data_IF_736660413584
#
_entry.id   IF_736660413584
#
_cell.length_a   1.000
_cell.length_b   1.000
_cell.length_c   1.000
_cell.angle_alpha   90.00
_cell.angle_beta   90.00
_cell.angle_gamma   90.00
#
_symmetry.space_group_name_H-M   'P 1'
#
loop_
_entity.id
_entity.type
_entity.pdbx_description
1 polymer ?
#
# COMPACT_ATOMS: atom_id res chain seq x y z
N UNK A 1 39.60 -7.00 6.43
CA UNK A 1 38.41 -6.48 5.67
C UNK A 1 37.29 -7.01 5.78
N UNK A 2 36.44 -7.46 6.55
CA UNK A 2 35.40 -8.10 6.77
C UNK A 2 34.41 -7.08 7.59
N UNK A 3 35.29 -6.39 8.64
CA UNK A 3 34.09 -5.41 9.51
C UNK A 3 33.50 -4.04 8.82
N UNK A 4 34.11 -3.31 7.05
CA UNK A 4 33.59 -2.33 6.90
C UNK A 4 31.97 -3.18 5.96
N UNK A 5 31.85 -4.57 5.64
CA UNK A 5 30.67 -4.66 4.54
C UNK A 5 29.52 -4.75 5.67
N UNK A 6 29.93 -4.80 6.90
CA UNK A 6 28.76 -5.22 8.21
C UNK A 6 28.29 -4.07 8.82
N UNK A 7 28.96 -2.76 8.64
CA UNK A 7 28.68 -1.66 9.12
C UNK A 7 27.76 -0.79 7.99
N UNK A 8 28.57 -1.27 6.61
CA UNK A 8 27.38 -0.61 5.72
C UNK A 8 25.83 -1.34 5.57
N UNK A 9 26.12 -2.70 5.85
CA UNK A 9 24.83 -3.24 5.81
C UNK A 9 23.73 -2.39 6.85
N UNK A 10 24.50 -2.11 8.39
CA UNK A 10 23.88 -1.93 9.31
C UNK A 10 23.20 -0.27 8.72
N UNK A 11 23.85 0.49 8.31
CA UNK A 11 23.24 2.21 7.76
C UNK A 11 22.64 1.64 6.45
N UNK A 12 22.24 0.63 6.03
CA UNK A 12 21.09 0.38 4.87
C UNK A 12 20.27 -0.24 5.41
N UNK A 13 20.44 -1.15 6.35
CA UNK A 13 18.76 -1.85 7.50
C UNK A 13 18.56 -0.78 8.65
N UNK A 14 19.88 0.07 9.15
CA UNK A 14 18.89 1.63 9.58
C UNK A 14 17.72 2.86 9.27
N UNK A 15 18.08 2.59 7.75
CA UNK A 15 17.35 3.20 6.75
C UNK A 15 15.90 2.69 6.24
N UNK A 16 15.36 1.68 7.18
CA UNK A 16 14.16 1.18 7.09
C UNK A 16 13.23 1.74 7.69
N UNK A 17 12.89 2.40 6.50
CA UNK A 17 11.67 3.87 7.06
C UNK A 17 10.52 3.58 8.14
N UNK A 18 11.13 4.37 9.07
CA UNK A 18 10.33 4.68 10.04
C UNK A 18 9.84 5.84 10.30
N UNK A 19 9.50 6.72 9.45
CA UNK A 19 9.01 7.86 9.43
C UNK A 19 7.23 8.02 9.19
N UNK A 20 6.79 8.16 10.32
CA UNK A 20 5.42 8.60 10.87
C UNK A 20 4.97 9.87 10.03
N UNK A 21 4.65 10.14 9.78
CA UNK A 21 3.49 11.66 9.57
C UNK A 21 3.06 12.39 10.79
N UNK A 22 3.94 13.24 11.41
CA UNK A 22 3.94 13.65 12.53
C UNK A 22 2.33 14.25 12.73
N UNK A 23 2.25 13.32 14.22
CA UNK A 23 0.63 14.05 14.35
C UNK A 23 -0.60 12.22 14.21
N UNK A 24 -0.25 10.99 13.43
CA UNK A 24 -0.62 10.35 12.81
C UNK A 24 0.16 9.33 13.43
N UNK A 25 -0.91 7.54 13.55
CA UNK A 25 -0.11 6.36 13.72
C UNK A 25 -0.01 5.81 12.84
N UNK A 26 -0.95 5.84 11.70
CA UNK A 26 -1.09 4.76 10.63
C UNK A 26 -0.12 5.72 8.89
N UNK A 27 -0.23 6.29 9.03
CA UNK A 27 0.44 7.54 7.63
C UNK A 27 1.75 7.18 7.67
N UNK A 28 2.20 5.98 7.29
CA UNK A 28 3.54 5.81 7.34
C UNK A 28 3.74 4.35 6.73
N UNK A 29 5.43 3.63 6.81
CA UNK A 29 5.21 2.69 6.22
C UNK A 29 4.66 1.66 7.32
N UNK A 30 3.91 0.99 7.73
CA UNK A 30 2.88 0.16 8.91
C UNK A 30 2.51 1.20 9.81
N UNK A 31 2.38 0.39 11.12
CA UNK A 31 1.44 1.22 12.06
C UNK A 31 2.59 0.88 13.11
N UNK A 32 2.36 2.01 14.05
CA UNK A 32 2.79 2.07 15.59
C UNK A 32 1.73 2.25 16.57
N UNK A 33 1.91 1.74 17.86
CA UNK A 33 1.40 1.40 18.88
C UNK A 33 0.26 2.45 18.99
N UNK A 34 -1.08 2.36 19.45
CA UNK A 34 -2.36 2.75 19.51
C UNK A 34 -2.04 4.14 20.51
N UNK A 35 -1.96 5.12 20.21
CA UNK A 35 -2.23 6.19 20.77
C UNK A 35 -3.13 7.02 20.58
N UNK A 36 -3.93 8.06 20.68
CA UNK A 36 -4.49 9.55 20.38
C UNK A 36 -3.84 10.07 19.01
N UNK A 37 -4.54 9.85 17.97
CA UNK A 37 -3.52 10.63 17.01
C UNK A 37 -4.28 12.22 16.85
N UNK A 38 -3.23 13.04 16.69
CA UNK A 38 -3.59 14.67 16.79
C UNK A 38 -4.43 14.79 15.34
N UNK A 39 -4.01 14.81 14.39
CA UNK A 39 -4.78 14.50 13.29
C UNK A 39 -5.73 13.28 12.56
N UNK A 40 -6.61 13.12 13.34
CA UNK A 40 -7.58 11.86 13.82
C UNK A 40 -8.35 12.14 12.10
N UNK A 41 -9.13 12.99 11.56
CA UNK A 41 -9.23 12.46 9.80
C UNK A 41 -8.36 12.04 9.21
N UNK A 42 -7.12 12.30 9.11
CA UNK A 42 -6.08 11.94 8.06
C UNK A 42 -6.06 10.98 8.37
N UNK A 43 -5.15 10.47 9.72
CA UNK A 43 -5.20 9.16 10.73
C UNK A 43 -5.86 8.12 10.40
N UNK A 44 -7.48 8.44 10.26
CA UNK A 44 -8.28 7.00 9.60
C UNK A 44 -8.05 6.73 8.31
N UNK A 45 -8.02 7.80 7.22
CA UNK A 45 -7.85 7.61 6.32
C UNK A 45 -6.25 6.37 6.09
N UNK A 46 -5.62 6.47 6.74
CA UNK A 46 -4.43 5.61 6.43
C UNK A 46 -4.50 4.47 7.29
N UNK A 47 -5.14 4.69 8.12
CA UNK A 47 -5.55 3.50 9.36
C UNK A 47 -6.57 2.56 8.20
N UNK A 48 -7.62 3.16 7.79
CA UNK A 48 -8.24 2.49 6.54
C UNK A 48 -7.13 1.76 5.43
N UNK A 49 -6.60 2.30 4.93
CA UNK A 49 -6.02 1.59 3.86
C UNK A 49 -4.40 0.48 4.67
N UNK A 50 -4.19 0.63 5.74
CA UNK A 50 -3.52 -0.41 6.58
C UNK A 50 -4.38 -1.51 6.52
N UNK A 51 -5.52 -1.22 6.77
CA UNK A 51 -6.70 -2.18 6.47
C UNK A 51 -6.96 -2.95 5.39
N UNK A 52 -6.57 -2.57 4.59
CA UNK A 52 -6.52 -3.02 3.32
C UNK A 52 -6.65 -5.05 3.20
N UNK A 53 -7.95 -5.63 2.44
CA UNK A 53 -7.75 -6.84 2.75
C UNK A 53 -6.88 -7.39 1.77
N UNK A 54 -6.54 -6.93 0.48
CA UNK A 54 -5.50 -7.05 -0.51
C UNK A 54 -4.45 -6.62 -0.74
N UNK A 55 -3.11 -6.99 -0.17
CA UNK A 55 -1.81 -6.68 0.25
C UNK A 55 -1.01 -7.71 0.43
N UNK A 56 0.50 -7.11 -0.09
CA UNK A 56 1.58 -7.90 -0.24
C UNK A 56 2.61 -7.23 0.59
N UNK A 57 3.36 -7.94 1.93
CA UNK A 57 4.23 -6.46 2.66
C UNK A 57 5.44 -6.70 1.87
N UNK A 58 5.92 -6.12 2.46
CA UNK A 58 7.48 -6.00 1.47
C UNK A 58 8.45 -7.15 1.75
N UNK A 59 9.04 -7.88 0.97
CA UNK A 59 9.40 -9.74 0.37
C UNK A 59 8.54 -10.38 0.67
N UNK A 60 7.28 -10.09 0.83
CA UNK A 60 6.41 -11.40 1.23
C UNK A 60 6.17 -11.86 -0.60
N UNK A 61 5.69 -13.20 -1.20
CA UNK A 61 4.89 -13.77 -2.16
C UNK A 61 3.54 -14.15 -1.90
N UNK A 62 2.63 -13.34 -2.47
CA UNK A 62 1.35 -13.65 -2.06
C UNK A 62 0.31 -13.59 -3.71
N UNK A 63 -0.59 -14.82 -3.93
CA UNK A 63 -0.96 -14.07 -5.44
C UNK A 63 -0.27 -14.47 -6.26
N UNK A 64 0.77 -15.45 -6.54
CA UNK A 64 2.10 -15.48 -7.07
C UNK A 64 2.43 -13.98 -7.67
N UNK A 65 2.28 -13.58 -6.61
CA UNK A 65 3.23 -12.01 -7.08
C UNK A 65 4.25 -11.88 -5.63
N UNK A 66 5.50 -11.54 -5.91
CA UNK A 66 6.58 -11.11 -5.27
C UNK A 66 6.84 -9.69 -4.62
N UNK A 67 6.39 -9.41 -4.13
CA UNK A 67 6.83 -7.50 -3.66
C UNK A 67 8.18 -7.35 -3.73
N UNK A 68 9.36 -7.10 -4.61
CA UNK A 68 10.44 -6.40 -4.08
C UNK A 68 10.49 -5.16 -3.97
N UNK A 69 8.99 -4.53 -3.82
CA UNK A 69 9.64 -3.22 -3.14
C UNK A 69 9.93 -2.65 -1.91
N UNK A 70 10.50 -1.18 -1.55
CA UNK A 70 10.41 -0.80 -0.26
C UNK A 70 9.19 -0.84 0.60
N UNK A 71 7.99 -0.60 0.10
CA UNK A 71 6.72 -0.87 0.91
C UNK A 71 5.75 -1.57 0.39
N UNK A 72 4.64 -1.55 1.26
CA UNK A 72 3.71 -2.95 1.03
C UNK A 72 3.10 -2.21 0.10
N UNK A 73 2.25 -3.62 -0.87
CA UNK A 73 1.71 -2.85 -2.26
C UNK A 73 0.15 -3.92 -1.93
N UNK A 74 -0.67 -2.76 -1.85
CA UNK A 74 -2.04 -2.83 -1.11
C UNK A 74 -2.81 -3.11 -2.96
N UNK A 75 -4.03 -2.90 -2.64
CA UNK A 75 -5.22 -3.41 -3.99
C UNK A 75 -4.78 -1.78 -4.33
N UNK A 76 -5.15 -1.62 -5.82
CA UNK A 76 -5.31 -0.03 -6.69
C UNK A 76 -6.43 0.11 -6.06
N UNK A 77 -7.66 -0.44 -5.58
CA UNK A 77 -8.70 0.04 -4.95
C UNK A 77 -8.81 0.47 -3.54
N UNK A 78 -7.96 -0.02 -2.47
CA UNK A 78 -7.41 1.01 -1.39
C UNK A 78 -6.54 1.72 -1.65
N UNK A 79 -5.84 1.83 -2.73
CA UNK A 79 -4.85 2.87 -2.98
C UNK A 79 -5.95 3.94 -3.50
N UNK A 80 -6.71 4.38 -4.45
CA UNK A 80 -7.98 5.23 -4.94
C UNK A 80 -9.09 5.41 -3.41
N UNK A 81 -9.02 4.62 -2.81
CA UNK A 81 -9.81 4.88 -1.04
C UNK A 81 -9.33 6.13 -0.56
N UNK A 82 -7.84 5.82 -0.15
CA UNK A 82 -7.08 5.98 0.53
C UNK A 82 -7.15 8.21 -0.37
N UNK A 83 -6.38 8.14 -1.63
CA UNK A 83 -6.55 9.02 -2.58
C UNK A 83 -7.75 10.11 -2.52
N UNK A 84 -9.11 9.21 -1.82
CA UNK A 84 -10.17 9.93 -2.15
C UNK A 84 -10.51 10.39 -0.54
N UNK A 85 -10.10 9.72 0.08
CA UNK A 85 -10.04 10.17 1.49
C UNK A 85 -9.38 11.02 1.87
N UNK A 86 -8.32 11.33 1.76
CA UNK A 86 -7.79 11.93 1.75
C UNK A 86 -8.08 13.77 1.09
N UNK A 87 -8.58 13.69 -0.35
CA UNK A 87 -9.19 14.64 -1.07
C UNK A 87 -9.87 15.09 -0.29
N UNK A 88 -10.86 14.01 0.25
CA UNK A 88 -12.23 14.81 1.39
C UNK A 88 -11.99 15.35 2.40
N UNK A 89 -10.94 15.25 3.09
CA UNK A 89 -10.50 15.59 4.46
C UNK A 89 -10.04 17.25 3.91
N UNK A 90 -9.56 17.39 2.75
CA UNK A 90 -8.89 18.60 2.26
C UNK A 90 -7.83 19.49 3.12
N UNK A 91 -7.79 19.02 4.20
CA UNK A 91 -6.64 19.69 5.11
C UNK A 91 -5.32 19.99 4.57
N UNK A 92 -4.13 20.92 4.92
CA UNK A 92 -2.82 21.04 4.71
C UNK A 92 -2.07 19.92 4.88
N UNK A 93 -2.33 18.79 6.43
CA UNK A 93 -1.97 17.56 6.29
C UNK A 93 -1.97 16.53 4.98
N UNK A 94 -3.15 16.83 5.04
CA UNK A 94 -4.23 15.38 3.92
C UNK A 94 -3.25 15.73 2.67
N UNK A 95 -3.26 16.86 2.12
CA UNK A 95 -2.78 17.04 0.49
C UNK A 95 -1.09 16.74 0.69
N UNK A 96 -0.49 17.15 1.91
CA UNK A 96 1.00 16.58 1.97
C UNK A 96 1.23 15.16 2.12
N UNK A 97 0.33 14.73 2.61
CA UNK A 97 0.52 13.26 2.54
C UNK A 97 -0.11 12.50 1.59
N UNK A 98 -0.89 12.92 1.08
CA UNK A 98 -1.36 12.39 -0.46
C UNK A 98 -0.28 12.50 -1.66
N UNK A 99 -0.07 14.20 -1.81
CA UNK A 99 1.59 13.86 -3.05
C UNK A 99 2.83 13.36 -2.15
N UNK A 100 3.01 13.05 -0.74
CA UNK A 100 3.67 12.03 -0.53
C UNK A 100 3.51 10.23 -0.73
N UNK A 101 2.55 10.11 -0.76
CA UNK A 101 2.40 8.77 -1.24
C UNK A 101 2.20 8.58 -3.00
N UNK A 102 2.07 9.39 -3.52
CA UNK A 102 2.27 9.76 -4.90
C UNK A 102 3.54 9.37 -5.88
N UNK A 103 3.94 10.40 -5.00
CA UNK A 103 5.56 10.33 -5.91
C UNK A 103 6.55 9.46 -4.76
N UNK A 104 6.63 9.21 -3.48
CA UNK A 104 7.33 8.31 -2.83
C UNK A 104 6.79 6.86 -2.51
N UNK A 105 5.95 6.72 -2.09
CA UNK A 105 5.17 5.30 -2.10
C UNK A 105 4.73 4.39 -3.34
N UNK A 106 4.47 3.20 -3.22
CA UNK A 106 4.11 2.79 -3.73
C UNK A 106 3.87 3.21 -5.73
N UNK A 107 4.86 2.70 -6.15
CA UNK A 107 4.29 3.25 -7.21
C UNK A 107 3.43 2.20 -8.17
N UNK A 108 3.27 0.70 -8.22
CA UNK A 108 2.84 -0.65 -8.45
C UNK A 108 1.55 -0.49 -7.35
N UNK A 109 0.46 -1.03 -8.09
CA UNK A 109 -0.39 -1.57 -6.93
C UNK A 109 -1.17 -3.09 -7.47
N UNK A 110 -1.68 -3.56 -6.99
CA UNK A 110 -2.59 -4.85 -7.04
C UNK A 110 -3.72 -4.81 -7.87
N UNK A 111 -3.80 -5.07 -9.18
CA UNK A 111 -4.88 -4.63 -9.80
C UNK A 111 -5.56 -6.44 -9.83
N UNK A 112 -7.06 -6.74 -9.78
CA UNK A 112 -7.72 -7.81 -9.47
C UNK A 112 -8.63 -7.90 -10.56
N UNK A 113 -8.63 -8.83 -11.36
CA UNK A 113 -9.29 -9.04 -12.68
C UNK A 113 -10.65 -10.58 -12.36
N UNK A 114 -11.73 -10.41 -11.93
CA UNK A 114 -12.11 -11.72 -12.55
C UNK A 114 -12.93 -11.85 -13.90
N UNK A 115 -12.73 -12.81 -14.51
CA UNK A 115 -12.47 -13.06 -16.17
C UNK A 115 -13.39 -13.96 -15.81
N UNK A 116 -14.60 -14.20 -16.86
CA UNK A 116 -15.58 -15.43 -16.91
C UNK A 116 -14.75 -16.30 -18.33
N UNK A 117 -14.41 -17.21 -17.55
CA UNK A 117 -13.46 -18.22 -18.59
C UNK A 117 -14.00 -19.44 -19.28
N UNK A 118 -15.44 -19.48 -18.68
CA UNK A 118 -16.63 -20.67 -19.50
C UNK A 118 -17.60 -20.58 -19.42
N UNK A 119 -18.41 -20.52 -20.47
CA UNK A 119 -19.58 -19.86 -21.08
C UNK A 119 -20.86 -20.95 -21.23
N UNK A 120 -22.00 -21.18 -21.12
CA UNK A 120 -22.78 -21.63 -21.94
C UNK A 120 -23.42 -21.30 -23.10
N UNK A 121 -23.84 -22.15 -23.96
CA UNK A 121 -24.69 -22.19 -25.50
C UNK A 121 -25.33 -20.78 -25.55
N UNK A 122 -25.96 -20.32 -24.25
CA UNK A 122 -26.71 -18.71 -24.03
C UNK A 122 -25.94 -17.83 -23.42
N UNK A 123 -24.76 -18.09 -23.54
CA UNK A 123 -24.02 -16.80 -23.10
C UNK A 123 -23.87 -16.56 -21.54
N UNK A 124 -24.23 -17.48 -21.02
CA UNK A 124 -24.00 -17.29 -19.17
C UNK A 124 -22.37 -17.77 -18.71
N UNK A 125 -22.21 -16.73 -17.84
CA UNK A 125 -20.98 -17.69 -17.10
C UNK A 125 -21.23 -18.44 -16.15
N UNK A 126 -20.65 -19.75 -16.66
CA UNK A 126 -20.83 -20.48 -15.57
C UNK A 126 -19.21 -20.84 -14.46
N UNK A 127 -18.18 -20.07 -15.03
CA UNK A 127 -17.12 -20.13 -14.21
C UNK A 127 -16.16 -18.86 -14.42
N UNK A 128 -15.81 -18.32 -13.32
CA UNK A 128 -15.09 -17.26 -13.14
C UNK A 128 -13.12 -17.60 -12.69
N UNK A 129 -12.30 -17.18 -12.96
CA UNK A 129 -11.19 -16.66 -12.75
C UNK A 129 -10.83 -15.56 -12.00
N UNK A 130 -10.09 -15.37 -11.01
CA UNK A 130 -9.76 -14.41 -10.45
C UNK A 130 -8.02 -14.04 -10.49
N UNK A 131 -7.31 -12.97 -11.23
CA UNK A 131 -5.73 -13.13 -11.34
C UNK A 131 -5.97 -11.47 -10.50
N UNK A 132 -4.41 -11.80 -10.25
CA UNK A 132 -3.68 -10.76 -9.95
C UNK A 132 -2.70 -10.26 -10.55
N UNK A 133 -2.40 -9.05 -10.54
CA UNK A 133 -1.15 -8.13 -11.21
C UNK A 133 -0.91 -7.13 -9.99
N UNK A 134 0.03 -6.65 -11.03
CA UNK A 134 1.14 -5.36 -10.41
C UNK A 134 1.09 -4.94 -11.84
N UNK A 135 0.16 -3.58 -11.58
CA UNK A 135 0.57 -2.43 -12.54
C UNK A 135 0.49 -1.29 -11.96
N UNK A 136 1.04 -0.11 -12.86
CA UNK A 136 1.28 1.29 -12.18
C UNK A 136 -0.01 2.02 -13.03
N UNK A 137 -0.67 2.67 -11.61
CA UNK A 137 -1.66 3.29 -12.17
C UNK A 137 -1.08 4.82 -12.37
N UNK A 138 -1.34 5.75 -13.78
CA UNK A 138 -1.20 7.13 -13.71
C UNK A 138 -1.75 8.62 -13.09
#
# INVERSE_FOLDING_TARGET
>A
MRSFCILLLAAFALAEATIMYPGTNYCGPGSFAPGEAKLKDVDDCCKLHDGCPIKIERGVEKYNLFNDGLFTRSSCECDEKLRDCLKRVGSWHSKVIRKTYDFFGPRKCIEIKTTCIERTISGICNKNETTYAFVVRN
#
